data_IF_129510315813
#
_entry.id   IF_129510315813
#
_cell.length_a   1.000
_cell.length_b   1.000
_cell.length_c   1.000
_cell.angle_alpha   90.00
_cell.angle_beta   90.00
_cell.angle_gamma   90.00
#
_symmetry.space_group_name_H-M   'P 1'
#
loop_
_entity.id
_entity.type
_entity.pdbx_description
1 polymer ?
#
# COMPACT_ATOMS: atom_id res chain seq x y z
N UNK A 1 21.32 8.21 0.75
CA UNK A 1 20.28 7.68 0.57
C UNK A 1 18.96 8.36 1.26
N UNK A 2 17.65 8.17 0.55
CA UNK A 2 16.49 8.71 1.48
C UNK A 2 15.29 7.89 1.53
N UNK A 3 14.96 8.23 2.92
CA UNK A 3 14.42 6.82 3.68
C UNK A 3 12.71 7.01 2.87
N UNK A 4 12.41 5.65 2.52
CA UNK A 4 11.28 5.27 1.47
C UNK A 4 9.87 5.39 1.96
N UNK A 5 9.97 5.39 3.54
CA UNK A 5 9.21 4.99 4.47
C UNK A 5 8.67 6.65 5.00
N UNK A 6 9.41 7.81 4.33
CA UNK A 6 8.94 9.08 4.45
C UNK A 6 7.78 9.67 4.79
N UNK A 7 7.08 8.99 3.43
CA UNK A 7 5.35 9.16 3.53
C UNK A 7 4.79 8.22 2.58
N UNK A 8 3.66 8.08 2.53
CA UNK A 8 2.89 7.26 1.65
C UNK A 8 3.06 7.33 0.03
N UNK A 9 3.63 8.65 -0.57
CA UNK A 9 4.45 8.65 -1.74
C UNK A 9 5.48 7.77 -1.97
N UNK A 10 6.33 8.07 -0.97
CA UNK A 10 7.63 7.12 -1.25
C UNK A 10 7.63 5.29 -1.16
N UNK A 11 6.45 5.42 -0.02
CA UNK A 11 6.56 4.11 -0.04
C UNK A 11 5.82 2.78 -0.96
N UNK A 12 5.17 3.87 -2.37
CA UNK A 12 4.93 2.86 -3.21
C UNK A 12 6.17 2.23 -3.81
N UNK A 13 7.55 2.36 -3.90
CA UNK A 13 8.75 1.61 -4.06
C UNK A 13 8.67 0.61 -3.20
N UNK A 14 8.10 0.00 -2.08
CA UNK A 14 8.20 -1.04 -1.30
C UNK A 14 6.83 -1.81 -1.39
N UNK A 15 5.78 -1.45 -2.10
CA UNK A 15 4.63 -2.06 -2.70
C UNK A 15 5.36 -2.89 -3.81
N UNK A 16 6.28 -2.19 -4.90
CA UNK A 16 6.18 -2.56 -6.02
C UNK A 16 7.80 -3.57 -5.85
N UNK A 17 8.18 -3.47 -5.22
CA UNK A 17 9.38 -4.78 -4.66
C UNK A 17 9.18 -5.86 -4.30
N UNK A 18 7.69 -5.63 -3.55
CA UNK A 18 7.16 -6.98 -3.00
C UNK A 18 6.25 -7.75 -3.91
N UNK A 19 6.21 -7.08 -5.44
CA UNK A 19 5.57 -8.04 -6.39
C UNK A 19 5.98 -8.86 -6.79
N UNK A 20 7.17 -9.36 -7.01
CA UNK A 20 7.62 -11.02 -7.04
C UNK A 20 7.30 -11.60 -6.14
N UNK A 21 6.81 -11.36 -4.92
CA UNK A 21 6.86 -12.30 -3.86
C UNK A 21 5.60 -12.90 -3.63
N UNK A 22 4.54 -11.86 -4.29
CA UNK A 22 3.78 -12.16 -4.14
C UNK A 22 2.55 -12.40 -5.69
N UNK A 23 1.52 -13.39 -5.08
CA UNK A 23 0.89 -14.52 -6.16
C UNK A 23 -0.15 -13.24 -6.86
N UNK A 24 -0.92 -13.83 -7.85
CA UNK A 24 -1.99 -12.94 -8.29
C UNK A 24 -3.37 -12.81 -7.73
N UNK A 25 -3.59 -11.84 -6.89
CA UNK A 25 -4.38 -11.99 -5.97
C UNK A 25 -4.13 -12.42 -4.91
N UNK A 26 -3.07 -12.36 -4.66
CA UNK A 26 -2.53 -11.81 -3.09
C UNK A 26 -2.40 -10.89 -2.52
N UNK A 27 -2.28 -11.12 -1.13
CA UNK A 27 -1.98 -9.71 0.01
C UNK A 27 -0.52 -9.29 0.23
N UNK A 28 -0.41 -8.10 -0.43
CA UNK A 28 0.45 -7.38 0.53
C UNK A 28 0.31 -5.76 1.76
N UNK A 29 0.65 -6.49 2.85
CA UNK A 29 0.60 -5.73 3.91
C UNK A 29 1.73 -4.74 4.09
N UNK A 30 1.76 -3.67 4.04
CA UNK A 30 2.95 -2.92 4.18
C UNK A 30 2.81 -1.99 5.77
N UNK A 31 4.32 -2.04 6.38
CA UNK A 31 4.01 -1.71 7.99
C UNK A 31 4.59 -0.01 7.62
N UNK A 32 4.25 0.80 7.53
CA UNK A 32 4.87 2.33 7.48
C UNK A 32 4.79 2.99 8.65
N UNK A 33 5.97 3.73 8.65
CA UNK A 33 6.50 4.72 9.67
C UNK A 33 6.37 5.72 9.04
N UNK A 34 5.66 6.86 8.53
CA UNK A 34 5.39 7.56 7.71
C UNK A 34 6.18 9.05 8.81
N UNK A 35 7.02 9.37 9.02
CA UNK A 35 7.71 10.28 9.77
C UNK A 35 7.39 11.90 8.93
N UNK A 36 6.65 11.81 7.82
CA UNK A 36 7.04 13.48 7.40
C UNK A 36 5.45 13.86 8.62
N UNK A 37 6.04 14.66 9.36
CA UNK A 37 4.72 15.10 9.97
C UNK A 37 4.02 16.25 9.80
N UNK A 38 4.82 16.73 8.49
CA UNK A 38 3.63 17.87 7.49
C UNK A 38 2.70 16.71 6.92
N UNK A 39 3.65 16.24 5.30
CA UNK A 39 2.73 15.30 4.50
C UNK A 39 2.72 13.77 4.74
N UNK A 40 2.24 13.46 5.76
CA UNK A 40 2.38 11.67 5.93
C UNK A 40 2.04 11.16 4.33
N UNK A 41 1.25 11.75 3.76
CA UNK A 41 0.40 11.31 1.97
C UNK A 41 1.51 11.55 1.35
N UNK A 42 2.02 12.94 1.49
CA UNK A 42 2.67 13.48 0.20
C UNK A 42 2.04 14.65 0.08
N UNK A 43 2.35 15.09 -1.12
CA UNK A 43 1.91 16.62 -1.47
C UNK A 43 0.65 17.10 -1.40
N UNK A 44 -0.15 18.22 -1.64
CA UNK A 44 -1.27 17.98 -1.73
C UNK A 44 -1.76 18.06 -3.49
N UNK A 45 -0.66 17.91 -4.67
CA UNK A 45 -1.16 17.48 -6.11
C UNK A 45 -1.32 16.01 -5.67
N UNK A 46 -0.10 15.24 -5.10
CA UNK A 46 -0.04 13.70 -5.02
C UNK A 46 -1.80 13.39 -4.27
N UNK A 47 -2.06 14.19 -3.55
CA UNK A 47 -3.32 13.61 -2.48
C UNK A 47 -4.88 13.29 -3.06
N UNK A 48 -4.22 14.70 -4.47
CA UNK A 48 -5.34 14.58 -5.40
C UNK A 48 -5.40 13.35 -5.99
N UNK A 49 -4.28 13.47 -6.99
CA UNK A 49 -4.10 11.87 -8.05
C UNK A 49 -4.38 10.92 -7.18
N UNK A 50 -3.76 10.64 -5.95
CA UNK A 50 -3.71 9.30 -5.64
C UNK A 50 -5.63 8.96 -4.63
N UNK A 51 -6.12 10.17 -4.43
CA UNK A 51 -7.48 9.82 -4.42
C UNK A 51 -8.29 9.35 -5.72
N UNK A 52 -7.63 10.40 -7.04
CA UNK A 52 -8.47 9.73 -8.37
C UNK A 52 -7.91 8.35 -8.58
N UNK A 53 -7.14 7.75 -8.51
CA UNK A 53 -6.91 6.47 -8.58
C UNK A 53 -7.59 5.55 -7.56
N UNK A 54 -7.55 6.04 -6.32
CA UNK A 54 -8.56 5.13 -5.52
C UNK A 54 -10.17 5.14 -5.98
N UNK A 55 -10.49 5.82 -6.77
CA UNK A 55 -11.99 6.40 -7.65
C UNK A 55 -11.90 5.60 -8.89
N UNK A 56 -11.06 5.55 -9.67
CA UNK A 56 -11.33 4.75 -11.20
C UNK A 56 -10.71 3.34 -10.91
N UNK A 57 -10.11 3.31 -9.95
CA UNK A 57 -8.82 2.04 -10.25
C UNK A 57 -7.41 2.30 -11.31
N UNK A 58 -6.46 1.12 -11.44
CA UNK A 58 -5.57 1.84 -12.02
C UNK A 58 -5.81 2.46 -13.39
N UNK A 59 -6.65 1.42 -14.17
CA UNK A 59 -6.76 1.62 -15.95
C UNK A 59 -7.26 2.73 -15.76
N UNK A 60 -8.56 3.09 -15.13
CA UNK A 60 -9.62 4.27 -15.20
C UNK A 60 -8.71 5.72 -15.21
N UNK A 61 -7.60 5.49 -14.33
CA UNK A 61 -7.10 6.57 -13.56
C UNK A 61 -5.57 6.47 -15.09
N UNK A 62 -5.04 5.80 -15.73
CA UNK A 62 -4.52 6.21 -16.77
C UNK A 62 -5.16 6.59 -18.30
N UNK A 63 -6.91 5.57 -17.91
CA UNK A 63 -7.60 6.45 -19.47
C UNK A 63 -7.58 8.01 -19.37
N UNK A 64 -7.76 8.19 -18.02
CA UNK A 64 -7.69 9.99 -17.84
C UNK A 64 -7.15 10.91 -17.98
N UNK A 65 -5.39 10.07 -17.26
CA UNK A 65 -4.34 10.80 -17.93
C UNK A 65 -4.25 10.93 -19.59
N UNK A 66 -4.85 10.17 -20.40
CA UNK A 66 -4.79 10.33 -22.13
C UNK A 66 -6.00 10.64 -22.39
N UNK A 67 -6.78 11.49 -21.60
CA UNK A 67 -7.92 12.67 -22.14
C UNK A 67 -7.21 14.06 -22.97
N UNK A 68 -7.68 14.28 -24.00
CA UNK A 68 -6.95 15.82 -24.64
C UNK A 68 -6.68 16.85 -23.58
N UNK A 69 -7.69 17.14 -22.98
CA UNK A 69 -7.83 18.42 -21.64
C UNK A 69 -6.87 18.15 -20.47
N UNK A 70 -6.55 16.62 -20.28
CA UNK A 70 -5.09 16.22 -18.97
C UNK A 70 -4.08 17.34 -19.58
N UNK A 71 -3.92 18.05 -17.90
CA UNK A 71 -2.42 18.81 -17.84
C UNK A 71 -1.56 18.64 -17.53
N UNK A 72 -0.55 18.02 -18.17
CA UNK A 72 0.68 17.74 -16.93
C UNK A 72 0.67 17.61 -15.35
N UNK A 73 0.64 16.92 -15.04
CA UNK A 73 0.88 17.38 -13.27
C UNK A 73 1.82 16.95 -12.87
N UNK A 74 2.62 17.34 -12.01
CA UNK A 74 3.63 17.31 -11.15
C UNK A 74 2.72 15.86 -10.13
N UNK A 75 3.76 14.99 -9.74
CA UNK A 75 3.63 13.92 -8.93
C UNK A 75 2.93 12.68 -9.91
N UNK A 76 2.46 13.28 -10.49
CA UNK A 76 1.23 12.44 -11.38
C UNK A 76 2.02 11.22 -12.24
N UNK A 77 2.93 10.18 -12.12
CA UNK A 77 3.78 9.11 -11.93
C UNK A 77 3.69 8.16 -10.95
N UNK A 78 3.36 8.83 -9.65
CA UNK A 78 3.30 7.84 -8.40
C UNK A 78 2.29 7.40 -8.19
N UNK A 79 1.00 7.63 -8.50
CA UNK A 79 0.00 7.25 -8.53
C UNK A 79 -0.02 5.85 -9.38
N UNK A 80 0.63 6.09 -10.99
CA UNK A 80 0.48 4.75 -11.33
C UNK A 80 1.48 3.72 -11.19
N UNK A 81 2.43 4.19 -9.91
CA UNK A 81 3.68 2.91 -9.43
C UNK A 81 2.58 2.07 -8.32
N UNK A 82 1.59 3.02 -7.63
CA UNK A 82 0.57 2.07 -7.12
C UNK A 82 -0.47 1.38 -7.75
N UNK A 83 -0.59 2.18 -8.52
CA UNK A 83 -1.51 1.50 -10.56
C UNK A 83 -0.82 -0.21 -10.19
N UNK A 84 0.28 -0.48 -10.68
CA UNK A 84 0.98 -1.66 -10.83
C UNK A 84 0.96 -2.51 -9.21
N UNK A 85 0.75 -2.15 -8.34
CA UNK A 85 0.08 -3.03 -6.72
C UNK A 85 -0.90 -3.01 -6.93
N UNK A 86 -1.65 -1.95 -7.11
CA UNK A 86 -3.71 -2.54 -7.38
C UNK A 86 -3.75 -3.41 -8.34
N UNK A 87 -2.92 -3.52 -9.55
CA UNK A 87 -3.70 -4.89 -10.62
C UNK A 87 -3.06 -6.22 -10.03
N UNK A 88 -2.23 -6.46 -9.26
CA UNK A 88 -1.77 -7.61 -8.89
C UNK A 88 -2.63 -8.13 -7.81
N UNK A 89 -2.80 -7.26 -6.61
CA UNK A 89 -3.52 -7.18 -5.70
C UNK A 89 -5.13 -7.25 -6.00
N UNK A 90 -5.29 -6.08 -6.38
CA UNK A 90 -6.52 -5.78 -6.37
C UNK A 90 -6.37 -4.82 -5.09
N UNK A 91 -7.57 -4.02 -4.79
CA UNK A 91 -7.59 -3.05 -3.96
C UNK A 91 -7.85 -3.58 -2.07
N UNK A 92 -8.69 -4.13 -2.29
CA UNK A 92 -9.00 -5.12 -1.28
C UNK A 92 -6.99 -6.10 -0.53
N UNK A 93 -6.55 -6.29 -1.52
CA UNK A 93 -5.45 -7.04 -1.54
C UNK A 93 -4.03 -6.05 -0.91
N UNK A 94 -4.53 -4.72 -1.07
CA UNK A 94 -3.58 -4.03 -0.10
C UNK A 94 -3.93 -3.87 1.44
N UNK A 95 -2.97 -4.12 1.94
CA UNK A 95 -3.29 -3.37 3.91
C UNK A 95 -2.30 -2.15 3.63
N UNK A 96 -2.80 -1.17 4.32
CA UNK A 96 -1.71 -0.37 4.16
C UNK A 96 -1.87 0.01 6.13
N UNK A 97 -0.54 -0.34 6.89
CA UNK A 97 -0.42 -0.04 7.85
C UNK A 97 0.39 1.52 8.69
N UNK A 98 -0.05 2.20 9.07
CA UNK A 98 0.55 3.30 9.66
C UNK A 98 -0.20 3.93 10.39
N UNK A 99 0.32 4.65 11.82
CA UNK A 99 -0.37 5.26 12.80
C UNK A 99 0.05 7.15 12.74
N UNK A 100 0.59 7.29 11.72
CA UNK A 100 1.10 8.37 11.60
C UNK A 100 -0.40 9.40 10.46
N UNK A 101 -0.87 8.34 9.58
CA UNK A 101 -2.03 8.67 8.67
C UNK A 101 -3.21 9.02 9.38
N UNK A 102 -3.98 9.65 9.94
CA UNK A 102 -4.86 10.14 10.58
C UNK A 102 -6.29 9.39 9.84
N UNK A 103 -6.82 8.72 10.38
CA UNK A 103 -8.25 7.37 9.92
C UNK A 103 -8.85 8.52 8.92
N UNK A 104 -9.08 9.61 9.04
CA UNK A 104 -9.98 10.39 7.79
C UNK A 104 -9.34 10.17 6.69
N UNK A 105 -8.13 10.68 6.33
CA UNK A 105 -7.13 10.49 5.19
C UNK A 105 -7.33 9.43 4.27
N UNK A 106 -6.75 7.84 5.00
CA UNK A 106 -7.23 6.60 4.65
C UNK A 106 -8.72 6.59 3.67
N UNK A 107 -9.83 7.77 3.39
CA UNK A 107 -10.66 8.00 2.90
C UNK A 107 -9.62 8.80 0.97
N UNK A 108 -8.80 8.97 1.11
CA UNK A 108 -7.99 9.42 -0.22
C UNK A 108 -7.09 8.35 -0.84
N UNK A 109 -6.77 7.10 0.44
CA UNK A 109 -5.85 6.36 -0.54
C UNK A 109 -6.51 5.05 -1.11
N UNK A 110 -5.92 4.23 -1.46
CA UNK A 110 -6.13 2.62 -1.85
C UNK A 110 -6.06 1.97 -1.03
N UNK A 111 -6.23 0.79 -0.84
CA UNK A 111 -6.47 -0.55 0.02
C UNK A 111 -7.24 -0.25 1.06
N UNK A 112 -7.07 -1.30 1.64
CA UNK A 112 -7.99 -1.31 3.36
C UNK A 112 -6.70 -0.57 4.36
N UNK A 113 -7.24 0.12 5.42
CA UNK A 113 -7.01 0.86 6.57
C UNK A 113 -6.46 0.20 7.59
N UNK A 114 -5.26 -0.13 7.73
CA UNK A 114 -4.80 -0.65 8.55
C UNK A 114 -5.13 -0.19 10.28
N UNK A 115 -5.83 0.83 10.40
CA UNK A 115 -6.52 1.41 11.43
C UNK A 115 -7.04 0.68 12.01
N UNK A 116 -8.05 0.27 10.81
CA UNK A 116 -9.69 -0.51 11.02
C UNK A 116 -9.31 -2.11 12.20
N UNK A 117 -8.22 -2.84 11.91
CA UNK A 117 -7.75 -3.46 12.84
C UNK A 117 -7.41 -3.28 14.26
N UNK A 118 -7.42 -1.84 14.76
CA UNK A 118 -7.35 -1.15 15.89
C UNK A 118 -8.69 -1.15 16.81
N UNK A 119 -8.57 -1.24 18.28
CA UNK A 119 -9.88 -0.71 19.05
C UNK A 119 -9.73 0.92 19.12
N UNK A 120 -10.64 1.46 19.12
CA UNK A 120 -10.59 2.73 19.81
C UNK A 120 -10.64 4.43 18.84
N UNK A 121 -11.04 5.37 19.05
CA UNK A 121 -11.06 6.47 17.95
C UNK A 121 -10.13 7.49 18.21
N UNK A 122 -9.22 7.03 19.10
CA UNK A 122 -7.60 7.74 18.72
C UNK A 122 -6.89 6.66 19.62
N UNK A 123 -6.03 6.66 18.72
CA UNK A 123 -4.57 5.86 18.94
C UNK A 123 -3.49 6.52 18.44
N UNK A 124 -3.00 6.62 20.04
CA UNK A 124 -1.49 6.70 20.08
C UNK A 124 -0.65 6.38 19.54
N UNK A 125 0.53 6.62 18.43
CA UNK A 125 1.20 6.01 18.03
C UNK A 125 2.26 5.64 19.11
N UNK A 126 2.69 4.16 19.22
CA UNK A 126 3.43 3.51 19.87
C UNK A 126 4.08 1.72 19.05
N UNK A 127 4.88 1.43 19.44
CA UNK A 127 5.73 0.13 18.66
C UNK A 127 4.54 -0.71 19.09
N UNK A 128 3.72 -1.17 20.41
CA UNK A 128 3.20 -2.28 20.94
C UNK A 128 1.99 -1.84 19.59
N UNK A 129 1.29 -0.87 19.43
CA UNK A 129 0.38 -0.40 18.93
C UNK A 129 -0.11 -0.80 17.05
N UNK A 130 1.06 -0.46 16.54
CA UNK A 130 1.99 -1.22 15.62
C UNK A 130 1.74 -2.05 15.28
N UNK A 131 2.62 -2.88 16.40
CA UNK A 131 2.65 -4.61 16.28
C UNK A 131 0.93 -5.08 16.76
N UNK A 132 0.63 -4.33 17.16
CA UNK A 132 -1.23 -5.45 16.76
C UNK A 132 -1.73 -4.67 15.82
N UNK A 133 -1.59 -4.03 15.41
CA UNK A 133 -2.40 -3.38 13.90
C UNK A 133 -1.90 -4.59 12.97
N UNK A 134 -0.55 -5.01 12.75
CA UNK A 134 -0.20 -5.32 11.61
C UNK A 134 -0.75 -7.15 11.96
N UNK A 135 -0.25 -7.77 13.58
CA UNK A 135 -0.46 -8.74 13.69
C UNK A 135 -2.03 -9.41 13.48
N UNK A 136 -3.02 -8.13 13.37
CA UNK A 136 -4.38 -8.63 12.93
C UNK A 136 -5.01 -8.19 12.06
N UNK A 137 -3.83 -7.79 11.00
CA UNK A 137 -4.08 -7.51 9.57
C UNK A 137 -3.28 -8.71 9.07
N UNK A 138 -2.67 -9.70 9.47
CA UNK A 138 -1.65 -10.94 8.87
C UNK A 138 -2.92 -11.68 9.31
N UNK A 139 -3.62 -11.78 11.03
CA UNK A 139 -4.71 -12.94 11.08
C UNK A 139 -6.09 -12.37 10.07
N UNK A 140 -6.28 -10.93 9.60
CA UNK A 140 -7.20 -10.56 8.64
C UNK A 140 -7.17 -11.72 7.38
N UNK A 141 -5.79 -11.58 6.55
CA UNK A 141 -5.52 -11.97 5.40
C UNK A 141 -5.15 -13.39 5.35
N UNK A 142 -4.52 -14.39 6.26
CA UNK A 142 -5.18 -15.46 6.95
C UNK A 142 -6.43 -16.51 6.82
N UNK A 143 -7.58 -15.29 7.06
CA UNK A 143 -8.61 -16.13 7.56
C UNK A 143 -9.22 -15.81 5.97
N UNK A 144 -9.19 -14.61 5.49
CA UNK A 144 -9.46 -14.51 4.31
C UNK A 144 -9.71 -15.77 3.22
N UNK A 145 -8.30 -16.12 3.58
CA UNK A 145 -7.69 -17.37 2.47
C UNK A 145 -8.64 -18.50 2.96
N UNK A 146 -8.02 -18.74 4.09
CA UNK A 146 -8.62 -20.42 5.16
C UNK A 146 -10.25 -20.18 4.57
N UNK A 147 -11.18 -19.14 4.52
CA UNK A 147 -12.77 -19.43 4.21
C UNK A 147 -12.53 -19.83 2.59
N UNK A 148 -11.68 -19.49 2.06
CA UNK A 148 -11.73 -19.88 0.46
C UNK A 148 -11.25 -21.01 0.20
N UNK A 149 -10.84 -21.91 1.63
CA UNK A 149 -10.19 -23.37 1.32
C UNK A 149 -8.74 -23.02 0.81
N UNK A 150 -8.35 -22.25 1.13
CA UNK A 150 -6.43 -21.88 0.53
C UNK A 150 -5.91 -21.40 1.74
N UNK A 151 -4.54 -22.36 1.70
CA UNK A 151 -3.76 -22.35 2.98
C UNK A 151 -2.25 -21.58 2.75
N UNK A 152 -2.46 -20.12 3.28
CA UNK A 152 -1.55 -18.89 2.35
C UNK A 152 -0.32 -19.17 3.09
N UNK A 153 0.70 -18.73 2.57
CA UNK A 153 2.30 -18.88 2.58
C UNK A 153 2.54 -17.27 3.03
N UNK A 154 3.14 -17.15 3.78
CA UNK A 154 3.49 -15.97 4.10
C UNK A 154 5.54 -15.77 3.52
N UNK A 155 5.87 -14.17 3.03
CA UNK A 155 7.24 -13.46 2.70
C UNK A 155 7.19 -12.65 3.73
N UNK A 156 8.33 -12.36 4.39
CA UNK A 156 8.84 -10.79 5.00
C UNK A 156 9.80 -10.42 4.52
N UNK A 157 9.62 -9.32 4.14
CA UNK A 157 11.23 -8.23 3.78
C UNK A 157 11.32 -6.86 4.32
N UNK A 158 12.15 -7.04 5.23
CA UNK A 158 12.52 -6.48 6.26
C UNK A 158 12.94 -4.44 5.90
N UNK A 159 13.22 -4.63 4.24
CA UNK A 159 13.62 -3.43 3.55
C UNK A 159 13.10 -3.41 2.30
N UNK A 160 11.71 -3.33 1.91
CA UNK A 160 11.21 -3.27 0.60
C UNK A 160 12.07 -2.62 0.02
N UNK A 161 12.21 -1.18 -0.01
CA UNK A 161 12.31 -0.94 -1.55
C UNK A 161 14.05 -0.76 -1.57
N UNK A 162 14.59 -1.89 -0.75
CA UNK A 162 16.09 -1.91 -1.11
C UNK A 162 16.38 -3.62 -0.85
N UNK A 163 15.20 -4.70 -0.87
CA UNK A 163 15.02 -5.93 -1.53
C UNK A 163 14.38 -6.06 -2.88
N UNK A 164 15.02 -6.82 -3.56
CA UNK A 164 14.62 -7.32 -5.02
C UNK A 164 14.48 -8.87 -4.75
N UNK A 165 13.17 -8.96 -4.24
CA UNK A 165 12.91 -10.56 -4.53
C UNK A 165 12.48 -10.72 -6.00
N UNK A 166 13.53 -12.05 -6.34
CA UNK A 166 14.12 -12.80 -6.88
C UNK A 166 13.37 -14.45 -7.25
N UNK A 167 12.40 -14.62 -8.10
CA UNK A 167 12.03 -16.37 -8.33
C UNK A 167 12.81 -17.07 -8.90
N UNK A 168 13.45 -17.91 -7.55
CA UNK A 168 14.37 -19.29 -8.01
C UNK A 168 13.79 -19.67 -9.40
N UNK A 169 14.51 -19.58 -10.23
CA UNK A 169 14.16 -20.82 -11.50
C UNK A 169 14.37 -22.00 -10.54
N UNK A 170 13.42 -22.82 -10.66
CA UNK A 170 13.94 -24.43 -10.37
C UNK A 170 14.40 -25.00 -11.56
N UNK A 171 15.63 -25.28 -11.63
CA UNK A 171 16.50 -25.59 -12.87
C UNK A 171 15.85 -27.00 -13.30
N UNK A 172 15.67 -27.14 -15.07
CA UNK A 172 15.13 -27.98 -15.47
C UNK A 172 16.21 -29.40 -15.28
#
# INVERSE_FOLDING_TARGET
SGYVGRDHYQTAKAGVGALPAVKEGGVIIIAANNRDFIEPIGSPEYRSLIHLLKLQGPDGYLDLLRTPHWKFTKDQWEPEVWGKVLRKVGGDGLIYCSLEIERKNYCLLPGVCGLDFLKGKRIKPSPEKAQEMIQKAIQFAIYRFREKGIEPTMAFIREGPYAVPILKKLGN
#
